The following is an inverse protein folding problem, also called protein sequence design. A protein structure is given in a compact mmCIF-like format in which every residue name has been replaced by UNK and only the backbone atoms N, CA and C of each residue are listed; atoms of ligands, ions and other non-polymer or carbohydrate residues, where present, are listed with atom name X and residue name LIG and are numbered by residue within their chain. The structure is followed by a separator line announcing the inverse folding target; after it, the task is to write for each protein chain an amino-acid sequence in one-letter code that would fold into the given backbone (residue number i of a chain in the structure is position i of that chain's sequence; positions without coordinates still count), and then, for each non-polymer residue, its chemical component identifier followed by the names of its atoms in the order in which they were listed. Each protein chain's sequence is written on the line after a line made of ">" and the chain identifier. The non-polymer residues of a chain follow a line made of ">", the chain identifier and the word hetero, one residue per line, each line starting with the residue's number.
data_IF_305667037885
#
_entry.id   IF_305667037885
#
_cell.length_a   1.000
_cell.length_b   1.000
_cell.length_c   1.000
_cell.angle_alpha   90.00
_cell.angle_beta   90.00
_cell.angle_gamma   90.00
#
_symmetry.space_group_name_H-M   'P 1'
#
loop_
_entity.id
_entity.type
_entity.pdbx_description
1 polymer ?
#
# COMPACT_ATOMS: atom_id res chain seq x y z
N UNK A 1 -1.22 -16.64 -1.23
CA UNK A 1 -0.60 -17.84 -1.24
C UNK A 1 -0.41 -19.06 -2.01
N UNK A 2 -1.23 -19.18 -3.47
CA UNK A 2 -0.76 -19.81 -4.27
C UNK A 2 0.68 -19.73 -4.68
N UNK A 3 1.13 -18.70 -4.46
CA UNK A 3 2.68 -17.97 -5.81
C UNK A 3 3.50 -17.59 -4.54
N UNK A 4 3.26 -17.67 -3.22
CA UNK A 4 4.03 -17.17 -2.05
C UNK A 4 5.30 -18.40 -1.70
N UNK A 5 6.26 -17.99 -1.83
CA UNK A 5 7.12 -18.91 -1.85
C UNK A 5 7.28 -19.83 -2.45
N UNK A 6 6.82 -20.04 -4.01
CA UNK A 6 7.13 -21.27 -4.68
C UNK A 6 8.29 -20.41 -5.49
N UNK A 7 9.35 -21.87 -5.95
CA UNK A 7 10.05 -21.75 -6.47
C UNK A 7 9.62 -22.39 -8.37
N UNK A 8 9.44 -21.59 -9.41
CA UNK A 8 9.62 -22.23 -10.53
C UNK A 8 10.42 -24.01 -10.59
N UNK A 9 9.14 -24.52 -11.18
CA UNK A 9 9.49 -26.14 -11.22
C UNK A 9 9.35 -26.76 -9.94
N UNK A 10 9.32 -26.75 -8.71
CA UNK A 10 8.84 -27.11 -7.55
C UNK A 10 7.42 -27.47 -7.30
N UNK A 11 6.82 -28.66 -6.81
CA UNK A 11 5.62 -28.92 -6.05
C UNK A 11 5.24 -28.27 -4.87
N UNK A 12 4.14 -27.32 -4.87
CA UNK A 12 3.68 -26.92 -3.54
C UNK A 12 3.21 -27.72 -2.67
N UNK A 13 3.50 -27.97 -1.45
CA UNK A 13 2.99 -28.74 -0.26
C UNK A 13 1.83 -27.78 0.03
N UNK A 14 0.73 -28.35 0.13
CA UNK A 14 -0.48 -27.33 1.29
C UNK A 14 0.30 -27.85 3.01
N UNK A 15 0.51 -26.43 3.45
CA UNK A 15 0.66 -26.16 4.69
C UNK A 15 -0.31 -25.11 5.30
N UNK A 16 -1.15 -25.62 6.27
CA UNK A 16 -2.38 -25.28 6.97
C UNK A 16 -1.86 -23.69 7.63
N UNK A 17 -0.79 -23.47 8.24
CA UNK A 17 -0.05 -22.52 8.71
C UNK A 17 -0.23 -20.96 7.87
N UNK A 18 0.25 -21.64 6.52
CA UNK A 18 0.44 -20.89 5.41
C UNK A 18 -1.47 -19.96 4.92
N UNK A 19 -2.13 -21.04 4.86
CA UNK A 19 -3.23 -20.45 4.64
C UNK A 19 -3.85 -19.73 6.02
N UNK A 20 -3.54 -19.63 6.93
CA UNK A 20 -3.79 -18.95 8.37
C UNK A 20 -3.23 -17.57 7.75
N UNK A 21 -1.68 -17.58 7.55
CA UNK A 21 -1.21 -16.21 7.61
C UNK A 21 -1.80 -15.47 6.36
N UNK A 22 -1.97 -16.14 5.36
CA UNK A 22 -2.91 -15.49 4.18
C UNK A 22 -3.79 -14.59 4.68
N UNK A 23 -5.24 -15.78 5.61
CA UNK A 23 -6.23 -15.11 6.27
C UNK A 23 -6.04 -14.11 6.51
N UNK A 24 -4.60 -14.05 7.75
CA UNK A 24 -4.45 -12.84 8.76
C UNK A 24 -3.92 -11.77 8.23
N UNK A 25 -3.76 -11.64 6.83
CA UNK A 25 -3.01 -10.79 5.86
C UNK A 25 -4.54 -9.97 5.64
N UNK A 26 -5.31 -10.86 5.11
CA UNK A 26 -6.41 -10.58 4.53
C UNK A 26 -7.09 -9.65 5.66
N UNK A 27 -7.43 -10.08 6.49
CA UNK A 27 -7.85 -9.13 7.59
C UNK A 27 -7.08 -7.75 8.64
N UNK A 28 -5.75 -8.11 8.12
CA UNK A 28 -5.36 -6.63 8.39
C UNK A 28 -5.17 -5.62 7.28
N UNK A 29 -5.51 -5.77 5.99
CA UNK A 29 -5.23 -5.06 4.75
C UNK A 29 -7.04 -5.09 5.22
N UNK A 30 -8.01 -5.12 5.12
CA UNK A 30 -9.24 -4.96 5.70
C UNK A 30 -9.32 -3.48 6.64
N UNK A 31 -8.69 -4.12 7.77
CA UNK A 31 -8.51 -3.59 9.05
C UNK A 31 -7.91 -2.20 9.08
N UNK A 32 -7.22 -2.22 8.00
CA UNK A 32 -6.12 -0.98 7.86
C UNK A 32 -7.21 0.15 6.50
N UNK A 33 -7.53 -0.54 6.03
CA UNK A 33 -8.16 0.68 4.67
C UNK A 33 -9.68 0.87 5.52
N UNK A 34 -10.63 0.00 6.75
CA UNK A 34 -11.59 0.64 7.64
C UNK A 34 -10.95 2.13 7.94
N UNK A 35 -9.89 1.73 9.09
CA UNK A 35 -9.39 2.30 9.79
C UNK A 35 -8.83 3.57 8.80
N UNK A 36 -8.50 3.63 7.60
CA UNK A 36 -8.66 4.82 6.61
C UNK A 36 -10.04 5.51 6.48
N UNK A 37 -10.57 4.85 5.66
CA UNK A 37 -11.87 5.28 5.39
C UNK A 37 -12.57 6.05 6.92
N UNK A 38 -12.89 5.81 8.10
CA UNK A 38 -13.84 6.23 9.28
C UNK A 38 -12.88 7.34 9.55
N UNK A 39 -12.09 7.48 9.21
CA UNK A 39 -10.65 8.80 9.36
C UNK A 39 -11.23 10.00 8.09
N UNK A 40 -11.79 9.54 7.44
CA UNK A 40 -11.81 10.43 5.87
C UNK A 40 -13.16 11.13 6.41
N UNK A 41 -13.10 12.51 5.88
CA UNK A 41 -14.36 13.41 6.09
C UNK A 41 -15.17 13.34 4.92
N UNK A 42 -16.79 13.94 4.75
CA UNK A 42 -17.55 13.19 3.72
C UNK A 42 -17.63 13.97 2.76
N UNK A 43 -16.36 15.01 2.90
CA UNK A 43 -16.50 16.23 1.17
C UNK A 43 -14.84 15.83 0.72
N UNK A 44 -14.07 14.85 1.29
CA UNK A 44 -12.83 14.52 0.88
C UNK A 44 -12.49 14.43 -0.63
N UNK A 45 -11.47 15.04 -0.90
CA UNK A 45 -11.17 15.21 -2.24
C UNK A 45 -9.73 14.27 -2.32
N UNK A 46 -9.68 13.21 -2.96
CA UNK A 46 -8.26 11.93 -2.87
C UNK A 46 -7.13 12.95 -3.99
N UNK A 47 -5.71 12.82 -3.56
CA UNK A 47 -4.93 13.10 -4.35
C UNK A 47 -3.64 13.70 -3.52
N UNK A 48 -2.43 13.55 -3.74
CA UNK A 48 -1.31 13.91 -2.89
C UNK A 48 -1.91 15.69 -2.77
N UNK A 49 -1.40 16.30 -1.50
CA UNK A 49 -0.91 17.05 -1.35
C UNK A 49 0.50 18.29 -1.82
N UNK A 50 0.72 19.33 -2.13
CA UNK A 50 1.88 19.47 -2.50
C UNK A 50 3.19 19.22 -1.90
N UNK A 51 3.96 19.36 -2.39
CA UNK A 51 5.30 18.56 -1.77
C UNK A 51 5.60 19.87 -0.31
N UNK A 52 5.88 21.02 -0.21
CA UNK A 52 5.89 22.01 0.67
C UNK A 52 4.91 21.16 2.00
N UNK A 53 4.10 20.56 1.81
CA UNK A 53 3.29 19.91 2.70
C UNK A 53 3.39 18.59 3.30
N UNK A 54 4.18 17.68 2.74
CA UNK A 54 4.73 16.59 3.21
C UNK A 54 5.53 17.01 4.39
N UNK A 55 5.77 15.96 5.36
CA UNK A 55 6.71 15.49 6.49
C UNK A 55 7.38 14.63 5.69
N UNK A 56 8.55 14.53 7.04
CA UNK A 56 9.45 13.26 6.38
C UNK A 56 8.92 11.83 6.80
N UNK A 57 7.55 11.84 7.31
CA UNK A 57 7.00 10.46 7.31
C UNK A 57 6.14 9.78 6.05
N UNK A 58 6.00 11.04 5.16
CA UNK A 58 5.17 10.79 4.05
C UNK A 58 6.02 10.87 3.07
N UNK A 59 7.22 11.82 2.71
CA UNK A 59 8.14 11.29 2.18
C UNK A 59 8.87 10.31 2.11
N UNK A 60 8.86 9.52 3.25
CA UNK A 60 9.65 8.23 3.65
C UNK A 60 8.69 7.14 2.89
N UNK A 61 7.44 6.90 3.02
CA UNK A 61 6.30 5.99 2.55
C UNK A 61 6.50 6.14 0.89
N UNK A 62 6.25 7.16 0.78
CA UNK A 62 5.85 7.47 -0.57
C UNK A 62 7.59 6.93 -1.08
N UNK A 63 8.80 6.94 -0.54
CA UNK A 63 9.95 6.09 -1.53
C UNK A 63 9.66 5.43 -1.30
N UNK A 64 9.06 4.55 -0.41
CA UNK A 64 9.12 3.01 0.13
C UNK A 64 8.15 2.56 -1.34
N UNK A 65 6.93 3.25 -1.02
CA UNK A 65 6.17 2.63 -2.28
C UNK A 65 6.87 2.99 -3.77
N UNK A 66 7.59 3.49 -4.11
CA UNK A 66 8.39 3.97 -5.56
C UNK A 66 9.17 2.32 -5.54
N UNK A 67 9.93 2.38 -4.57
CA UNK A 67 10.82 1.40 -4.72
C UNK A 67 10.08 -0.48 -4.73
N UNK A 68 8.71 -0.26 -4.11
CA UNK A 68 8.39 -1.94 -3.91
C UNK A 68 7.45 -1.57 -5.51
N UNK A 69 7.07 -0.44 -6.26
CA UNK A 69 6.27 -0.47 -7.57
C UNK A 69 7.63 -0.94 -8.14
N UNK A 70 8.87 -0.16 -8.29
CA UNK A 70 10.18 -0.51 -9.52
C UNK A 70 10.30 -2.51 -9.30
N UNK A 71 10.22 -2.71 -7.92
CA UNK A 71 11.07 -4.15 -7.73
C UNK A 71 9.89 -4.89 -7.90
N UNK A 72 8.74 -4.74 -8.02
CA UNK A 72 7.44 -5.41 -8.39
C UNK A 72 7.29 -5.96 -9.65
N UNK A 73 7.42 -4.61 -10.43
CA UNK A 73 7.84 -4.30 -11.92
C UNK A 73 8.70 -5.80 -12.50
N UNK A 74 10.25 -5.43 -11.96
CA UNK A 74 11.08 -5.58 -11.93
C UNK A 74 11.08 -7.36 -11.64
N UNK A 75 10.61 -8.11 -10.87
CA UNK A 75 10.44 -9.22 -10.63
C UNK A 75 9.27 -9.75 -11.44
N UNK A 76 8.00 -9.16 -11.97
CA UNK A 76 7.30 -9.93 -12.78
C UNK A 76 7.35 -9.90 -14.10
N UNK A 77 8.35 -9.02 -14.92
CA UNK A 77 9.02 -9.29 -16.11
C UNK A 77 9.73 -10.00 -16.15
N UNK A 78 10.49 -10.61 -15.40
CA UNK A 78 11.77 -11.77 -14.63
C UNK A 78 10.56 -13.10 -14.57
N UNK A 79 9.26 -12.71 -14.38
CA UNK A 79 8.39 -14.25 -14.07
C UNK A 79 8.54 -14.46 -12.50
N UNK A 80 9.34 -14.10 -11.69
CA UNK A 80 9.58 -13.93 -10.04
C UNK A 80 8.38 -13.70 -9.72
N UNK A 81 7.12 -14.07 -9.66
CA UNK A 81 6.15 -13.97 -9.14
C UNK A 81 6.05 -14.31 -7.46
N UNK A 82 6.63 -15.19 -7.01
CA UNK A 82 6.89 -15.34 -5.63
C UNK A 82 7.42 -13.93 -5.06
N UNK A 83 8.72 -13.44 -5.07
CA UNK A 83 9.43 -12.54 -5.19
C UNK A 83 8.58 -11.27 -4.92
N UNK A 84 8.11 -10.66 -6.44
CA UNK A 84 6.84 -9.70 -6.20
C UNK A 84 5.83 -9.86 -5.13
N UNK A 85 4.84 -11.18 -4.91
CA UNK A 85 4.48 -11.30 -3.55
C UNK A 85 5.01 -11.14 -2.60
N UNK A 86 5.80 -11.65 -1.84
CA UNK A 86 6.53 -10.97 -0.62
C UNK A 86 7.11 -9.87 -1.01
N UNK A 87 7.26 -8.75 -2.28
CA UNK A 87 7.71 -7.37 -2.04
C UNK A 87 6.49 -6.81 -1.31
N UNK A 88 5.35 -6.60 -1.82
CA UNK A 88 3.93 -6.34 -1.88
C UNK A 88 3.49 -6.52 -0.21
N UNK A 89 3.81 -7.96 -0.02
CA UNK A 89 3.16 -8.13 1.66
C UNK A 89 3.78 -7.10 2.19
N UNK A 90 5.14 -7.42 2.50
CA UNK A 90 6.18 -7.10 3.20
C UNK A 90 5.84 -5.35 3.64
N UNK A 91 5.64 -4.98 2.57
CA UNK A 91 5.73 -3.02 2.17
C UNK A 91 4.00 -2.75 3.06
N UNK A 92 3.41 -3.80 2.86
CA UNK A 92 1.42 -3.48 3.73
C UNK A 92 1.83 -4.04 4.77
N UNK A 93 2.03 -4.80 5.24
CA UNK A 93 2.30 -5.46 6.48
C UNK A 93 3.11 -4.46 7.82
N UNK A 94 4.01 -4.45 7.08
CA UNK A 94 5.21 -3.66 7.70
C UNK A 94 5.46 -1.76 7.72
N UNK A 95 5.85 -1.56 6.72
CA UNK A 95 5.67 0.11 6.16
C UNK A 95 4.38 0.11 6.35
N UNK A 96 3.27 -0.07 5.57
CA UNK A 96 2.27 0.66 5.58
C UNK A 96 1.49 0.65 6.96
N UNK A 97 1.03 -0.72 7.13
CA UNK A 97 -0.06 -0.76 8.38
C UNK A 97 1.02 -0.81 9.82
N UNK A 98 1.96 -1.18 10.08
CA UNK A 98 2.43 -1.06 11.16
C UNK A 98 3.59 0.06 11.67
N UNK A 99 3.86 0.62 10.85
CA UNK A 99 4.91 2.04 11.08
C UNK A 99 3.69 3.41 10.27
N UNK A 100 3.39 3.22 9.29
CA UNK A 100 2.78 4.84 8.86
C UNK A 100 1.51 5.07 9.21
N UNK A 101 0.65 4.14 9.03
CA UNK A 101 -0.70 4.46 9.88
C UNK A 101 -0.74 4.39 11.64
N UNK A 102 0.72 3.81 12.02
CA UNK A 102 0.62 4.34 13.82
C UNK A 102 1.16 5.92 13.48
N UNK A 103 1.83 6.54 13.01
CA UNK A 103 2.48 7.29 12.38
C UNK A 103 1.29 8.97 12.25
N UNK A 104 0.73 8.42 11.81
CA UNK A 104 -0.88 9.23 10.78
C UNK A 104 -1.52 9.38 12.29
N UNK A 105 -1.85 8.36 13.13
CA UNK A 105 -2.91 8.74 13.89
C UNK A 105 -2.59 10.07 15.19
N UNK A 106 -1.78 10.32 15.56
CA UNK A 106 -1.28 11.60 15.99
C UNK A 106 -1.96 12.70 14.95
N UNK A 107 -1.67 12.85 13.93
CA UNK A 107 -1.17 13.77 12.84
C UNK A 107 -3.16 13.88 12.63
N UNK A 108 -3.70 12.78 12.42
CA UNK A 108 -5.28 12.36 12.63
C UNK A 108 -5.81 13.32 13.56
N UNK A 109 -5.61 13.34 14.88
CA UNK A 109 -5.76 13.50 16.37
C UNK A 109 -5.27 15.09 16.64
N UNK A 110 -4.30 15.67 15.66
CA UNK A 110 -3.56 17.13 16.34
C UNK A 110 -4.74 18.13 16.65
N UNK A 111 -5.93 18.22 15.93
CA UNK A 111 -6.42 19.51 15.93
C UNK A 111 -6.00 20.22 14.67
N UNK A 112 -5.05 20.19 14.03
CA UNK A 112 -4.62 21.11 12.94
C UNK A 112 -5.09 20.47 11.70
N UNK A 113 -6.05 21.29 10.77
CA UNK A 113 -6.83 20.70 10.04
C UNK A 113 -5.63 20.23 8.63
N UNK A 114 -5.06 20.96 8.33
CA UNK A 114 -4.12 20.98 7.56
C UNK A 114 -2.91 19.73 7.36
N UNK A 115 -2.82 19.35 8.78
CA UNK A 115 -1.51 18.04 9.55
C UNK A 115 -2.34 17.22 8.76
N UNK A 116 -3.97 17.01 9.60
CA UNK A 116 -4.90 16.08 8.97
C UNK A 116 -5.20 15.70 7.74
N UNK A 117 -5.48 16.47 7.08
CA UNK A 117 -5.71 16.78 5.39
C UNK A 117 -4.76 16.01 4.54
N UNK A 118 -3.21 16.33 5.06
CA UNK A 118 -2.01 15.79 4.32
C UNK A 118 -1.90 14.44 4.62
N UNK A 119 -2.27 14.14 5.82
CA UNK A 119 -1.91 12.72 6.28
C UNK A 119 -3.19 12.06 5.72
N UNK A 120 -4.28 12.29 5.78
CA UNK A 120 -5.30 11.50 5.06
C UNK A 120 -5.37 11.10 3.57
N UNK A 121 -4.87 12.21 2.55
CA UNK A 121 -4.68 12.23 1.30
C UNK A 121 -3.37 11.34 1.15
N UNK A 122 -2.10 11.22 1.99
CA UNK A 122 -1.24 10.11 1.93
C UNK A 122 -1.58 8.71 2.17
N UNK A 123 -2.21 8.47 3.26
CA UNK A 123 -3.11 7.24 3.83
C UNK A 123 -3.55 6.62 2.45
N UNK A 124 -4.33 7.54 1.96
CA UNK A 124 -5.52 7.29 0.42
C UNK A 124 -4.73 7.09 -0.48
N UNK A 125 -3.38 7.37 -0.66
CA UNK A 125 -2.93 7.82 -1.86
C UNK A 125 -1.48 6.11 -2.26
N UNK A 126 -1.35 5.87 -1.03
CA UNK A 126 -0.50 4.44 -0.59
C UNK A 126 -0.93 3.66 -0.65
N UNK A 127 -2.27 3.81 0.06
CA UNK A 127 -3.41 2.85 -0.30
C UNK A 127 -4.44 2.11 -1.27
N UNK A 128 -4.59 3.17 -2.08
CA UNK A 128 -4.81 3.14 -3.53
C UNK A 128 -3.70 2.53 -4.78
N UNK A 129 -2.41 2.78 -4.33
CA UNK A 129 -1.04 2.61 -4.96
C UNK A 129 -0.93 0.70 -4.62
N UNK A 130 -0.52 0.50 -3.34
CA UNK A 130 -0.82 -1.11 -2.60
C UNK A 130 -1.83 -1.58 -3.09
N UNK A 131 -2.91 -0.97 -3.11
CA UNK A 131 -4.29 -2.25 -3.66
C UNK A 131 -4.08 -2.66 -5.45
N UNK A 132 -3.52 -1.70 -6.04
CA UNK A 132 -3.40 -2.00 -7.46
C UNK A 132 -2.26 -2.98 -7.55
N UNK A 133 -1.31 -2.61 -7.03
CA UNK A 133 -0.12 -3.93 -6.85
C UNK A 133 -0.36 -4.87 -6.74
N UNK A 134 -1.08 -5.27 -5.20
CA UNK A 134 -1.50 -6.70 -4.26
C UNK A 134 -2.73 -6.80 -5.28
N UNK A 135 -3.51 -6.26 -6.54
CA UNK A 135 -4.49 -7.11 -7.04
C UNK A 135 -4.69 -8.31 -8.10
N UNK A 136 -3.08 -8.34 -8.87
CA UNK A 136 -2.57 -9.56 -9.26
C UNK A 136 -2.83 -11.32 -8.50
N UNK A 137 -2.58 -10.82 -7.42
CA UNK A 137 -2.29 -12.13 -6.35
C UNK A 137 -3.46 -12.04 -5.23
N UNK A 138 -3.96 -11.46 -5.33
CA UNK A 138 -5.65 -11.23 -3.99
C UNK A 138 -6.97 -10.53 -5.03
N UNK A 139 -7.37 -10.80 -5.90
CA UNK A 139 -7.98 -9.94 -6.94
C UNK A 139 -9.46 -9.68 -6.20
N UNK A 140 -10.23 -10.28 -5.22
CA UNK A 140 -11.15 -10.17 -5.16
C UNK A 140 -11.33 -8.81 -3.45
N UNK A 141 -10.34 -9.39 -2.83
CA UNK A 141 -10.34 -8.45 -1.42
C UNK A 141 -9.88 -6.75 -1.90
N UNK A 142 -8.78 -6.98 -2.98
CA UNK A 142 -8.43 -5.59 -3.82
C UNK A 142 -9.44 -4.98 -3.97
N UNK A 143 -10.14 -5.54 -5.10
CA UNK A 143 -11.31 -4.66 -6.00
C UNK A 143 -12.42 -4.31 -5.18
N UNK A 144 -12.92 -5.14 -4.01
CA UNK A 144 -13.98 -4.70 -2.72
C UNK A 144 -13.11 -3.42 -1.77
N UNK A 145 -12.15 -3.49 -1.48
CA UNK A 145 -11.38 -2.34 -0.76
C UNK A 145 -10.93 -1.45 -1.45
N UNK A 146 -11.14 -1.63 -2.63
CA UNK A 146 -10.71 -0.48 -4.14
C UNK A 146 -12.04 0.50 -3.82
N UNK A 147 -13.02 -0.31 -4.71
CA UNK A 147 -14.05 0.36 -4.83
C UNK A 147 -14.61 1.21 -3.27
N UNK A 148 -14.90 0.68 -2.72
CA UNK A 148 -14.54 1.31 -0.76
C UNK A 148 -14.31 2.57 -0.64
N UNK A 149 -13.13 3.10 -1.78
CA UNK A 149 -11.92 3.99 -1.93
C UNK A 149 -12.91 5.42 -2.71
N UNK A 150 -12.54 6.70 -2.02
CA UNK A 150 -12.95 7.59 -2.70
C UNK A 150 -12.78 7.91 -3.69
N UNK A 151 -13.35 8.25 -5.10
CA UNK A 151 -12.41 8.80 -5.92
C UNK A 151 -12.25 7.59 -7.03
N UNK A 152 -12.77 6.16 -6.37
CA UNK A 152 -12.16 4.90 -7.32
C UNK A 152 -12.93 5.25 -8.54
N UNK A 153 -12.21 3.92 -9.23
CA UNK A 153 -13.01 3.92 -10.74
C UNK A 153 -14.19 2.88 -11.01
N UNK A 154 -15.08 2.30 -11.53
CA UNK A 154 -15.43 0.98 -11.44
C UNK A 154 -15.10 -0.30 -11.05
N UNK A 155 -14.42 -0.30 -11.30
CA UNK A 155 -13.29 -1.59 -11.31
C UNK A 155 -11.77 -1.10 -11.33
N UNK A 156 -11.18 -1.59 -10.76
CA UNK A 156 -9.71 -2.11 -10.56
C UNK A 156 -8.64 -2.52 -11.48
N UNK A 157 -9.34 -3.63 -12.16
CA UNK A 157 -8.26 -4.14 -13.22
C UNK A 157 -8.65 -3.23 -14.42
N UNK A 158 -8.96 -1.97 -14.76
CA UNK A 158 -8.95 -1.22 -16.19
C UNK A 158 -7.62 -0.43 -15.40
N UNK A 159 -7.11 -0.28 -14.29
CA UNK A 159 -6.78 1.08 -14.08
C UNK A 159 -4.93 0.72 -14.20
N UNK A 160 -4.52 1.92 -14.25
CA UNK A 160 -3.00 1.67 -14.72
C UNK A 160 -2.06 1.36 -13.39
N UNK A 161 -1.39 0.26 -14.42
CA UNK A 161 -0.66 -0.24 -13.01
C UNK A 161 0.78 0.61 -12.36
N UNK A 162 0.88 0.88 -11.31
CA UNK A 162 1.82 1.28 -10.50
C UNK A 162 2.69 1.94 -11.36
N UNK A 163 3.41 3.03 -11.65
CA UNK A 163 5.03 3.01 -12.05
C UNK A 163 5.78 3.99 -11.02
N UNK A 164 7.20 3.71 -10.76
CA UNK A 164 8.14 5.01 -10.50
C UNK A 164 7.50 6.35 -10.36
N UNK A 165 7.28 7.11 -9.44
CA UNK A 165 6.95 8.67 -9.92
C UNK A 165 8.56 9.33 -9.25
N UNK A 166 9.90 9.42 -10.16
CA UNK A 166 10.62 10.03 -9.79
C UNK A 166 10.32 11.69 -8.60
N UNK A 167 9.07 12.29 -9.04
CA UNK A 167 8.86 13.91 -8.35
C UNK A 167 8.48 13.52 -6.81
N UNK A 168 8.32 11.55 -6.34
CA UNK A 168 8.12 11.67 -5.03
C UNK A 168 9.18 10.77 -4.40
N UNK A 169 10.28 10.91 -4.69
CA UNK A 169 11.54 9.90 -4.45
C UNK A 169 12.43 10.62 -3.65
N UNK A 170 12.69 10.31 -1.90
CA UNK A 170 13.65 11.49 -1.40
C UNK A 170 14.46 10.31 -0.26
N UNK A 171 15.60 9.99 -0.87
CA UNK A 171 16.23 8.74 -0.63
C UNK A 171 17.04 9.25 1.12
N UNK A 172 17.39 10.71 0.74
CA UNK A 172 18.51 11.53 2.05
C UNK A 172 16.97 11.63 2.94
N UNK A 173 16.00 11.46 2.97
CA UNK A 173 14.79 11.58 3.85
C UNK A 173 14.79 10.24 3.94
N UNK A 174 14.34 8.83 3.66
CA UNK A 174 14.09 8.10 3.46
C UNK A 174 15.58 7.78 4.90
N UNK A 175 16.92 7.71 4.72
CA UNK A 175 17.73 7.46 5.83
C UNK A 175 17.52 8.28 6.41
N UNK A 176 17.53 9.16 7.13
CA UNK A 176 17.47 10.36 7.94
C UNK A 176 16.11 9.30 8.81
N UNK A 177 15.36 8.98 8.32
CA UNK A 177 13.87 7.97 9.07
C UNK A 177 13.91 6.88 9.59
N UNK A 178 14.77 6.41 9.57
CA UNK A 178 15.07 5.22 9.61
C UNK A 178 16.51 4.69 10.48
#
# INVERSE_FOLDING_TARGET
>A
MLVDGSTPGNDMRYIEKKVEAARNFANKLWNATRFVLMNLPEDFTPGLPSEDKLDMSDKWVLTKLNQVAGAMTDNLDHYEMGLAAAKINSFIWDVYCDWFIEIAKPRLNSGDAEQADTARRVLVYVLDKALKLLHPFMPFVTEELYQALPGSAETIMTQEWPTVDEAHNWPEEEEAFE
#
